data_IF_136939886338
#
_entry.id   IF_136939886338
#
_cell.length_a   1.000
_cell.length_b   1.000
_cell.length_c   1.000
_cell.angle_alpha   90.00
_cell.angle_beta   90.00
_cell.angle_gamma   90.00
#
_symmetry.space_group_name_H-M   'P 1'
#
loop_
_entity.id
_entity.type
_entity.pdbx_description
1 polymer ?
#
# COMPACT_ATOMS: atom_id res chain seq x y z
N UNK A 1 -42.58 -14.58 -13.86
CA UNK A 1 -41.14 -14.62 -13.87
C UNK A 1 -40.28 -14.04 -12.72
N UNK A 2 -39.53 -14.35 -11.85
CA UNK A 2 -38.01 -13.47 -11.07
C UNK A 2 -37.70 -11.99 -10.73
N UNK A 3 -38.14 -12.34 -9.61
CA UNK A 3 -37.96 -10.69 -8.50
C UNK A 3 -36.40 -11.30 -8.16
N UNK A 4 -35.03 -10.41 -9.28
CA UNK A 4 -33.93 -10.34 -8.75
C UNK A 4 -33.59 -9.85 -7.01
N UNK A 5 -33.17 -10.85 -6.43
CA UNK A 5 -33.17 -10.47 -4.51
C UNK A 5 -31.25 -9.43 -5.39
N UNK A 6 -31.51 -8.36 -4.68
CA UNK A 6 -30.28 -7.23 -4.59
C UNK A 6 -29.59 -7.74 -3.60
N UNK A 7 -28.34 -8.54 -3.45
CA UNK A 7 -27.65 -8.72 -2.26
C UNK A 7 -26.77 -8.01 -2.41
N UNK A 8 -27.28 -6.77 -0.89
CA UNK A 8 -25.90 -5.99 -0.42
C UNK A 8 -25.49 -6.49 1.05
N UNK A 9 -24.62 -7.28 0.83
CA UNK A 9 -24.05 -7.75 2.43
C UNK A 9 -23.33 -6.50 3.43
N UNK A 10 -23.97 -5.20 3.09
CA UNK A 10 -23.83 -4.20 4.08
C UNK A 10 -24.65 -4.15 5.19
N UNK A 11 -24.65 -4.38 5.99
CA UNK A 11 -25.27 -3.99 7.62
C UNK A 11 -24.80 -2.99 7.87
N UNK A 12 -25.92 -2.00 8.15
CA UNK A 12 -25.40 -0.71 8.72
C UNK A 12 -25.33 -0.65 10.47
N UNK A 13 -24.72 -0.89 11.48
CA UNK A 13 -24.61 -0.88 12.72
C UNK A 13 -24.60 0.78 13.38
N UNK A 14 -25.22 0.85 14.43
CA UNK A 14 -25.67 2.03 15.33
C UNK A 14 -24.05 2.06 16.12
N UNK A 15 -23.84 3.22 16.87
CA UNK A 15 -22.38 3.49 17.42
C UNK A 15 -22.08 2.40 18.72
N UNK A 16 -23.88 2.52 19.62
CA UNK A 16 -23.81 1.21 20.79
C UNK A 16 -23.51 -0.49 19.86
N UNK A 17 -23.95 -0.69 18.84
CA UNK A 17 -24.20 -1.41 18.54
C UNK A 17 -22.93 -2.50 18.34
N UNK A 18 -22.05 -1.44 17.69
CA UNK A 18 -20.05 -1.49 17.41
C UNK A 18 -19.51 -1.37 18.69
N UNK A 19 -19.76 -0.95 19.95
CA UNK A 19 -19.01 -0.91 20.90
C UNK A 19 -19.53 -2.16 21.63
N UNK A 20 -20.38 -2.75 21.63
CA UNK A 20 -21.00 -4.22 22.10
C UNK A 20 -19.89 -5.35 21.30
N UNK A 21 -19.46 -4.69 19.80
CA UNK A 21 -18.85 -6.06 19.31
C UNK A 21 -17.43 -5.63 19.04
N UNK A 22 -16.89 -4.67 20.05
CA UNK A 22 -15.32 -4.20 20.17
C UNK A 22 -14.72 -5.69 21.07
N UNK A 23 -14.06 -6.66 20.38
CA UNK A 23 -13.11 -7.56 20.67
C UNK A 23 -12.06 -7.22 22.15
N UNK A 24 -11.83 -6.64 23.25
CA UNK A 24 -11.01 -6.43 23.79
C UNK A 24 -9.85 -7.18 23.67
N UNK A 25 -8.88 -5.63 23.18
CA UNK A 25 -7.68 -6.20 23.02
C UNK A 25 -6.94 -6.82 23.48
N UNK A 26 -6.16 -7.63 22.76
CA UNK A 26 -5.72 -9.03 23.80
C UNK A 26 -4.34 -8.53 24.08
N UNK A 27 -3.98 -7.27 23.96
CA UNK A 27 -2.78 -6.45 24.68
C UNK A 27 -2.93 -5.82 26.05
N UNK A 28 -2.29 -5.19 26.78
CA UNK A 28 -2.44 -4.61 28.07
C UNK A 28 -2.11 -3.23 27.53
N UNK A 29 -3.15 -2.63 27.36
CA UNK A 29 -2.91 -1.08 26.38
C UNK A 29 -2.50 -0.15 27.59
N UNK A 30 -3.08 -0.42 28.74
CA UNK A 30 -2.58 0.45 30.33
C UNK A 30 -1.07 0.75 30.64
N UNK A 31 -0.56 -0.48 30.00
CA UNK A 31 0.90 -0.50 29.96
C UNK A 31 1.56 -0.02 28.96
N UNK A 32 0.74 0.18 28.13
CA UNK A 32 2.12 0.80 26.56
C UNK A 32 1.66 2.55 27.17
N UNK A 33 0.21 2.94 27.88
CA UNK A 33 0.15 4.30 27.88
C UNK A 33 0.83 5.30 29.35
N UNK A 34 1.31 4.37 30.14
CA UNK A 34 2.08 4.48 30.79
C UNK A 34 3.48 4.27 31.00
N UNK A 35 3.83 3.91 29.92
CA UNK A 35 5.24 3.62 28.98
C UNK A 35 5.83 5.08 28.29
N UNK A 36 6.88 5.44 29.69
CA UNK A 36 7.54 6.69 29.00
C UNK A 36 8.24 6.69 27.87
N UNK A 37 8.94 7.34 26.42
CA UNK A 37 9.71 7.13 25.85
C UNK A 37 10.93 7.28 26.31
N UNK A 38 11.65 7.42 27.81
CA UNK A 38 12.69 6.95 28.40
C UNK A 38 13.00 6.07 28.38
N UNK A 39 12.04 5.16 28.48
CA UNK A 39 12.20 3.43 29.09
C UNK A 39 11.57 2.64 27.66
N UNK A 40 11.75 3.65 26.46
CA UNK A 40 12.18 2.64 25.08
C UNK A 40 13.58 2.48 25.23
N UNK A 41 14.05 0.94 24.48
CA UNK A 41 15.48 0.37 24.32
C UNK A 41 15.50 0.90 22.84
N UNK A 42 16.39 1.44 22.19
CA UNK A 42 16.50 1.48 20.81
C UNK A 42 17.77 1.04 20.45
N UNK A 43 18.75 0.06 21.49
CA UNK A 43 19.87 -0.23 21.60
C UNK A 43 20.17 -1.57 19.88
N UNK A 44 18.93 -2.36 19.68
CA UNK A 44 18.42 -2.79 18.68
C UNK A 44 18.42 -1.86 16.94
N UNK A 45 18.39 -0.82 17.44
CA UNK A 45 17.42 0.59 15.66
C UNK A 45 18.51 1.36 16.25
N UNK A 46 19.81 1.66 15.54
CA UNK A 46 20.56 2.72 15.48
C UNK A 46 20.03 3.94 15.25
N UNK A 47 20.06 5.21 15.18
CA UNK A 47 19.34 6.59 15.04
C UNK A 47 20.21 6.58 13.37
N UNK A 48 19.05 6.84 12.37
CA UNK A 48 19.41 7.18 11.32
C UNK A 48 20.14 8.43 11.29
N UNK A 49 21.45 8.37 11.19
CA UNK A 49 22.16 9.43 10.86
C UNK A 49 22.14 10.60 9.76
N UNK A 50 22.74 12.10 9.81
CA UNK A 50 22.29 12.93 8.38
C UNK A 50 23.20 12.44 7.18
N UNK A 51 24.36 11.67 7.72
CA UNK A 51 25.31 11.02 6.58
C UNK A 51 24.38 9.93 5.73
N UNK A 52 23.38 8.80 5.94
CA UNK A 52 22.47 8.10 5.70
C UNK A 52 21.78 9.06 4.98
N UNK A 53 20.96 9.63 5.27
CA UNK A 53 19.88 10.88 4.31
C UNK A 53 20.91 11.38 3.13
N UNK A 54 22.17 11.79 3.42
CA UNK A 54 22.91 12.71 2.55
C UNK A 54 22.48 12.13 1.39
N UNK A 55 22.99 10.73 1.11
CA UNK A 55 23.45 10.06 -0.34
C UNK A 55 21.73 9.43 -0.35
N UNK A 56 20.48 9.35 0.67
CA UNK A 56 19.72 8.93 0.37
C UNK A 56 18.76 9.89 -1.20
N UNK A 57 18.29 9.23 -2.26
CA UNK A 57 17.67 9.22 -3.11
C UNK A 57 16.40 9.73 -3.05
N UNK A 58 15.66 10.45 -2.90
CA UNK A 58 14.26 10.93 -3.28
C UNK A 58 13.85 10.05 -4.02
N UNK A 59 13.07 9.03 -4.17
CA UNK A 59 12.19 8.81 -5.71
C UNK A 59 11.00 9.21 -5.36
N UNK A 60 10.63 10.24 -6.28
CA UNK A 60 9.06 10.63 -6.19
C UNK A 60 8.78 10.35 -7.09
N UNK A 61 7.79 8.88 -6.95
CA UNK A 61 6.90 8.18 -7.93
C UNK A 61 5.32 8.87 -8.00
N UNK A 62 5.47 10.19 -8.19
CA UNK A 62 4.09 11.09 -8.38
C UNK A 62 3.21 9.90 -9.64
N UNK A 63 2.40 9.13 -9.35
CA UNK A 63 1.95 8.32 -10.67
C UNK A 63 0.97 9.40 -11.64
N UNK A 64 0.57 9.97 -12.49
CA UNK A 64 0.09 10.06 -13.54
C UNK A 64 -1.10 9.43 -14.05
N UNK A 65 -2.37 9.54 -13.28
CA UNK A 65 -3.50 8.94 -14.40
C UNK A 65 -3.67 8.91 -15.88
N UNK A 66 -3.04 7.85 -16.60
CA UNK A 66 -3.78 7.71 -17.80
C UNK A 66 -4.81 6.84 -18.45
N UNK A 67 -5.59 7.59 -19.31
CA UNK A 67 -6.26 6.44 -20.16
C UNK A 67 -5.19 5.47 -21.07
N UNK A 68 -4.89 4.27 -21.07
CA UNK A 68 -4.06 3.36 -21.95
C UNK A 68 -5.31 2.39 -22.14
N UNK A 69 -4.98 2.23 -24.17
CA UNK A 69 -5.52 1.03 -24.35
C UNK A 69 -4.80 -0.05 -24.69
N UNK A 70 -5.43 -1.12 -24.17
CA UNK A 70 -4.28 -2.58 -24.17
C UNK A 70 -5.46 -3.47 -24.68
N UNK A 71 -4.44 -4.22 -25.62
CA UNK A 71 -5.18 -5.60 -26.08
C UNK A 71 -6.03 -6.47 -24.79
N UNK A 72 -6.88 -7.17 -25.41
CA UNK A 72 -7.24 -8.04 -24.11
C UNK A 72 -7.18 -9.15 -23.30
N UNK A 73 -5.94 -10.13 -24.33
CA UNK A 73 -5.27 -11.20 -24.03
C UNK A 73 -4.38 -10.70 -22.84
N UNK A 74 -3.45 -9.55 -23.56
CA UNK A 74 -2.74 -8.86 -22.65
C UNK A 74 -2.99 -8.64 -21.55
N UNK A 75 -4.47 -7.52 -21.38
CA UNK A 75 -4.68 -7.25 -20.11
C UNK A 75 -5.37 -8.92 -18.92
N UNK A 76 -5.97 -9.62 -19.23
CA UNK A 76 -6.36 -11.05 -18.89
C UNK A 76 -5.20 -11.38 -18.56
N UNK A 77 -4.23 -11.69 -19.20
CA UNK A 77 -2.33 -12.33 -18.63
C UNK A 77 -2.29 -11.48 -17.66
N UNK A 78 -2.10 -10.23 -17.25
CA UNK A 78 -1.87 -9.35 -16.03
C UNK A 78 -2.92 -9.25 -15.29
N UNK A 79 -4.02 -9.90 -15.58
CA UNK A 79 -5.05 -9.99 -14.36
C UNK A 79 -4.83 -11.64 -13.45
N UNK A 80 -4.76 -12.50 -14.40
CA UNK A 80 -4.09 -13.76 -13.73
C UNK A 80 -3.03 -13.87 -12.74
N UNK A 81 -2.30 -12.97 -12.81
CA UNK A 81 -1.14 -12.91 -12.05
C UNK A 81 -1.40 -12.60 -10.49
N UNK A 82 -0.65 -12.79 -9.84
CA UNK A 82 -1.04 -12.48 -8.16
C UNK A 82 -0.35 -11.20 -7.71
N UNK A 83 -1.15 -10.22 -7.40
CA UNK A 83 -1.69 -8.75 -7.04
C UNK A 83 -2.13 -7.79 -7.92
N UNK A 84 -2.21 -6.64 -8.24
CA UNK A 84 -2.37 -5.32 -8.94
C UNK A 84 -2.07 -5.18 -10.23
N UNK A 85 -2.69 -5.56 -10.87
CA UNK A 85 -2.02 -6.01 -12.66
C UNK A 85 -1.90 -4.75 -12.95
N UNK A 86 -2.38 -3.40 -12.69
CA UNK A 86 -1.54 -1.62 -12.58
C UNK A 86 -0.40 -1.66 -12.36
N UNK A 87 0.00 -2.22 -10.94
CA UNK A 87 1.25 -1.84 -10.50
C UNK A 87 2.52 -2.97 -11.69
N UNK A 88 2.01 -4.16 -12.31
CA UNK A 88 2.89 -5.01 -12.56
C UNK A 88 2.82 -4.06 -14.34
N UNK A 89 2.14 -3.65 -14.40
CA UNK A 89 1.91 -2.91 -16.06
C UNK A 89 2.92 -1.83 -15.89
N UNK A 90 3.03 -1.23 -15.26
CA UNK A 90 3.85 -0.33 -14.51
C UNK A 90 5.36 -0.49 -14.42
N UNK A 91 5.49 -1.67 -14.08
CA UNK A 91 6.89 -2.15 -13.33
C UNK A 91 7.18 -2.60 -15.03
N UNK A 92 6.76 -3.57 -15.84
CA UNK A 92 7.24 -3.81 -16.63
C UNK A 92 7.42 -2.28 -18.01
N UNK A 93 6.50 -1.64 -17.96
CA UNK A 93 6.79 -0.42 -18.80
C UNK A 93 8.19 0.49 -18.40
N UNK A 94 8.61 0.27 -16.71
CA UNK A 94 9.77 0.81 -16.27
C UNK A 94 10.96 -0.39 -16.78
N UNK A 95 10.85 -0.95 -16.62
CA UNK A 95 11.87 -2.07 -17.34
C UNK A 95 12.57 -2.20 -18.49
N UNK A 96 10.94 -1.73 -19.39
CA UNK A 96 11.62 -1.36 -20.73
C UNK A 96 12.29 -0.44 -21.17
N UNK A 97 11.68 0.47 -20.52
CA UNK A 97 12.32 2.38 -20.38
C UNK A 97 13.80 2.14 -19.83
N UNK A 98 14.16 1.56 -18.84
CA UNK A 98 15.65 1.39 -18.64
C UNK A 98 16.46 0.59 -19.49
N UNK A 99 16.22 -0.54 -19.94
CA UNK A 99 16.63 -1.20 -20.89
C UNK A 99 17.38 -0.49 -22.38
N UNK A 100 16.05 0.25 -22.47
CA UNK A 100 15.91 0.96 -24.02
C UNK A 100 16.80 2.42 -23.79
N UNK A 101 16.55 2.77 -22.47
CA UNK A 101 17.43 4.48 -21.80
C UNK A 101 18.89 3.80 -21.91
N UNK A 102 19.66 4.27 -22.77
CA UNK A 102 21.35 5.00 -22.65
C UNK A 102 21.15 6.04 -22.43
N UNK A 103 19.89 6.99 -22.45
CA UNK A 103 19.80 8.11 -22.05
C UNK A 103 19.47 8.78 -20.36
N UNK A 104 20.68 9.61 -20.31
CA UNK A 104 20.84 10.84 -19.33
C UNK A 104 19.18 11.15 -18.42
N UNK A 105 19.03 10.60 -16.83
CA UNK A 105 18.07 10.96 -16.14
C UNK A 105 17.47 12.53 -16.30
N UNK A 106 16.58 13.04 -17.02
CA UNK A 106 15.93 14.04 -17.15
C UNK A 106 16.72 14.85 -15.45
N UNK A 107 17.25 15.74 -15.60
CA UNK A 107 17.61 16.69 -14.27
C UNK A 107 16.31 17.35 -13.54
#
# INVERSE_FOLDING_TARGET
MSKTKKNSKTRRYTIKQLDKMKSKSKTDLTKFDTLTDETIDYSDIPDFKDEFWANATVVDHTKKPISLRVDNDVLEWFKHQKGRYQKLINQVLRQYMNAHSHHKPAK
#
